data_IF_553029454001
#
_entry.id   IF_553029454001
#
_cell.length_a   1.000
_cell.length_b   1.000
_cell.length_c   1.000
_cell.angle_alpha   90.00
_cell.angle_beta   90.00
_cell.angle_gamma   90.00
#
_symmetry.space_group_name_H-M   'P 1'
#
loop_
_entity.id
_entity.type
_entity.pdbx_description
1 polymer ?
#
# COMPACT_ATOMS: atom_id res chain seq x y z
N UNK A 1 42.86 13.52 33.53
CA UNK A 1 42.30 13.76 31.57
C UNK A 1 41.63 12.42 31.51
N UNK A 2 41.46 11.59 32.04
CA UNK A 2 40.52 10.31 31.59
C UNK A 2 38.93 10.14 31.89
N UNK A 3 38.45 10.45 32.43
CA UNK A 3 37.23 11.06 32.56
C UNK A 3 36.37 11.80 31.34
N UNK A 4 37.19 12.78 30.98
CA UNK A 4 36.79 13.64 29.76
C UNK A 4 36.83 12.79 28.69
N UNK A 5 37.36 11.71 28.24
CA UNK A 5 37.24 10.31 27.26
C UNK A 5 36.34 9.77 27.50
N UNK A 6 36.28 9.26 28.31
CA UNK A 6 35.45 8.22 28.77
C UNK A 6 33.38 8.84 28.41
N UNK A 7 33.38 10.02 29.30
CA UNK A 7 31.92 10.82 28.61
C UNK A 7 31.86 10.80 27.43
N UNK A 8 32.90 11.39 26.23
CA UNK A 8 32.74 11.89 25.20
C UNK A 8 32.44 10.40 24.24
N UNK A 9 32.98 9.19 24.86
CA UNK A 9 32.71 7.78 24.24
C UNK A 9 31.10 7.16 24.54
N UNK A 10 31.09 7.83 25.63
CA UNK A 10 29.55 7.44 26.44
C UNK A 10 28.21 8.58 25.18
N UNK A 11 28.89 9.41 25.02
CA UNK A 11 27.83 10.55 24.39
C UNK A 11 27.79 9.74 22.67
N UNK A 12 28.75 9.48 22.09
CA UNK A 12 28.92 8.70 21.42
C UNK A 12 27.76 7.24 21.05
N UNK A 13 28.49 6.64 21.93
CA UNK A 13 27.34 5.44 21.89
C UNK A 13 25.77 5.61 22.05
N UNK A 14 25.48 6.28 22.96
CA UNK A 14 24.46 7.49 23.05
C UNK A 14 23.64 7.82 21.73
N UNK A 15 24.80 8.31 20.88
CA UNK A 15 23.96 9.12 19.89
C UNK A 15 23.77 8.10 18.90
N UNK A 16 24.41 6.82 18.84
CA UNK A 16 24.15 5.65 17.91
C UNK A 16 23.10 4.97 18.20
N UNK A 17 22.61 4.83 19.46
CA UNK A 17 21.99 3.92 19.98
C UNK A 17 20.46 4.50 19.46
N UNK A 18 20.18 6.22 19.52
CA UNK A 18 19.43 7.02 19.30
C UNK A 18 18.95 7.09 17.75
N UNK A 19 19.96 6.93 17.04
CA UNK A 19 19.57 7.27 15.04
C UNK A 19 19.85 5.87 15.20
N UNK A 20 19.95 4.78 15.71
CA UNK A 20 19.47 3.29 15.38
C UNK A 20 17.96 3.52 15.51
N UNK A 21 17.54 3.55 16.83
CA UNK A 21 16.11 3.35 17.31
C UNK A 21 15.25 4.43 16.27
N UNK A 22 16.26 5.24 15.98
CA UNK A 22 14.85 6.16 14.84
C UNK A 22 14.94 6.03 13.78
N UNK A 23 15.55 5.17 13.20
CA UNK A 23 15.42 4.36 12.06
C UNK A 23 14.51 3.09 12.04
N UNK A 24 15.05 2.23 13.32
CA UNK A 24 13.41 1.45 13.66
C UNK A 24 12.40 2.54 13.45
N UNK A 25 11.74 3.03 14.31
CA UNK A 25 10.66 3.48 14.07
C UNK A 25 10.37 4.10 13.25
N UNK A 26 11.03 4.67 12.34
CA UNK A 26 10.81 4.75 10.69
C UNK A 26 10.11 4.17 9.78
N UNK A 27 10.85 2.68 10.10
CA UNK A 27 11.09 1.52 9.11
C UNK A 27 9.50 1.13 9.68
N UNK A 28 9.20 0.77 10.78
CA UNK A 28 8.24 0.41 11.81
C UNK A 28 6.93 1.53 10.78
N UNK A 29 6.83 2.85 11.27
CA UNK A 29 5.81 3.72 10.77
C UNK A 29 5.48 3.53 9.06
N UNK A 30 6.48 3.09 8.34
CA UNK A 30 6.45 3.22 6.95
C UNK A 30 5.82 1.47 6.48
N UNK A 31 6.10 0.44 7.24
CA UNK A 31 5.41 -0.58 7.42
C UNK A 31 3.87 -0.34 7.52
N UNK A 32 3.53 0.22 9.05
CA UNK A 32 2.13 0.51 10.02
C UNK A 32 1.57 1.76 8.60
N UNK A 33 2.12 1.92 7.70
CA UNK A 33 1.73 3.51 6.84
C UNK A 33 1.68 2.83 5.65
N UNK A 34 0.08 2.21 5.22
CA UNK A 34 -0.03 2.08 3.72
C UNK A 34 0.40 3.32 2.70
N UNK A 35 1.23 4.03 2.92
CA UNK A 35 1.87 5.41 2.31
C UNK A 35 2.10 5.33 0.85
N UNK A 36 1.06 5.33 0.30
CA UNK A 36 1.62 5.43 -1.08
C UNK A 36 1.97 6.76 -1.86
N UNK A 37 3.05 7.10 -2.03
CA UNK A 37 3.21 8.52 -2.42
C UNK A 37 3.68 8.56 -4.23
N UNK A 38 2.53 8.75 -4.84
CA UNK A 38 2.86 9.13 -6.36
C UNK A 38 3.37 10.31 -6.39
N UNK A 39 4.87 9.56 -7.11
CA UNK A 39 5.87 10.75 -7.45
C UNK A 39 5.89 11.24 -8.97
N UNK A 40 4.72 10.95 -10.38
CA UNK A 40 4.38 11.13 -11.29
C UNK A 40 3.82 12.36 -11.30
N UNK A 41 4.45 13.16 -12.33
CA UNK A 41 3.92 14.93 -12.26
C UNK A 41 2.37 14.82 -12.76
N UNK A 42 1.82 13.92 -13.02
CA UNK A 42 0.62 14.29 -13.47
C UNK A 42 -0.69 13.07 -12.56
N UNK A 43 0.16 12.22 -11.30
CA UNK A 43 -0.42 11.71 -10.50
C UNK A 43 -1.12 10.43 -11.07
N UNK A 44 -1.00 9.34 -12.07
CA UNK A 44 -1.64 8.69 -13.06
C UNK A 44 -2.00 7.80 -12.50
N UNK A 45 -1.19 7.14 -11.42
CA UNK A 45 -1.80 6.18 -10.51
C UNK A 45 -2.00 6.04 -9.16
N UNK A 46 -2.56 7.28 -8.90
CA UNK A 46 -3.26 8.04 -7.66
C UNK A 46 -5.11 7.96 -8.83
N UNK A 47 -6.08 7.92 -7.32
CA UNK A 47 -7.46 8.10 -8.07
C UNK A 47 -7.51 9.90 -7.62
N UNK A 48 -8.53 10.29 -8.87
CA UNK A 48 -8.70 11.66 -8.69
C UNK A 48 -9.16 12.03 -7.31
N UNK A 49 -9.11 12.97 -6.37
CA UNK A 49 -10.02 13.88 -5.84
C UNK A 49 -11.21 13.54 -5.60
N UNK A 50 -11.83 13.74 -6.82
CA UNK A 50 -13.17 13.52 -6.62
C UNK A 50 -13.61 11.88 -6.42
N UNK A 51 -13.40 10.89 -7.49
CA UNK A 51 -13.02 9.75 -6.76
C UNK A 51 -12.88 9.52 -5.55
N UNK A 52 -11.15 9.96 -4.64
CA UNK A 52 -11.53 9.67 -3.36
C UNK A 52 -12.79 10.22 -2.37
N UNK A 53 -13.43 11.49 -2.79
CA UNK A 53 -14.59 11.91 -1.92
C UNK A 53 -15.60 10.99 -2.61
N UNK A 54 -15.67 10.33 -3.14
CA UNK A 54 -16.79 9.43 -3.60
C UNK A 54 -16.64 8.26 -2.46
N UNK A 55 -15.56 7.59 -2.71
CA UNK A 55 -15.16 6.80 -1.97
C UNK A 55 -15.33 6.48 -0.46
N UNK A 56 -14.96 7.23 -0.03
CA UNK A 56 -15.13 8.28 1.34
C UNK A 56 -16.46 8.23 1.89
N UNK A 57 -17.32 8.37 0.94
CA UNK A 57 -18.60 9.45 1.24
C UNK A 57 -19.40 8.17 1.54
N UNK A 58 -20.25 7.90 2.73
CA UNK A 58 -21.02 6.75 3.53
C UNK A 58 -22.47 7.63 2.22
N UNK A 59 -22.40 8.38 2.01
CA UNK A 59 -24.26 8.85 1.69
C UNK A 59 -23.83 9.15 0.10
N UNK A 60 -23.00 8.44 -0.29
CA UNK A 60 -22.74 8.48 -1.84
C UNK A 60 -22.36 6.98 -2.35
N UNK A 61 -21.68 5.58 -1.71
CA UNK A 61 -21.49 4.33 -1.39
C UNK A 61 -22.03 3.85 -0.68
N UNK A 62 -23.71 3.63 -0.71
CA UNK A 62 -23.74 2.98 0.65
C UNK A 62 -24.14 1.59 0.54
N UNK A 63 -23.76 1.11 -0.90
CA UNK A 63 -23.49 -0.55 -1.18
C UNK A 63 -22.55 -0.99 -0.73
N UNK A 64 -22.31 -2.54 -0.68
CA UNK A 64 -21.19 -3.50 -1.23
C UNK A 64 -20.75 -3.41 -2.33
N UNK A 65 -19.73 -3.12 -3.15
CA UNK A 65 -19.17 -3.20 -4.29
C UNK A 65 -18.18 -4.52 -4.51
N UNK A 66 -18.96 -5.40 -5.15
CA UNK A 66 -17.76 -6.85 -5.33
C UNK A 66 -17.74 -6.86 -6.96
N UNK A 67 -15.85 -6.18 -7.04
CA UNK A 67 -15.30 -6.51 -7.93
C UNK A 67 -14.78 -8.15 -8.49
N UNK A 68 -15.44 -8.88 -9.90
CA UNK A 68 -15.14 -10.17 -10.40
C UNK A 68 -14.01 -10.15 -11.07
N UNK A 69 -12.89 -10.04 -11.26
CA UNK A 69 -12.21 -10.09 -11.85
C UNK A 69 -11.65 -11.77 -12.78
N UNK A 70 -12.35 -12.32 -13.89
CA UNK A 70 -11.65 -12.99 -14.84
C UNK A 70 -10.36 -13.74 -15.28
N UNK A 71 -9.35 -13.05 -14.30
CA UNK A 71 -7.87 -12.81 -14.94
C UNK A 71 -6.67 -13.34 -14.20
N UNK A 72 -7.35 -14.85 -13.55
CA UNK A 72 -6.81 -15.93 -12.60
C UNK A 72 -6.37 -16.80 -13.79
N UNK A 73 -4.93 -17.61 -13.80
CA UNK A 73 -4.76 -18.82 -14.34
C UNK A 73 -3.27 -19.39 -14.15
N UNK A 74 -3.04 -20.16 -14.30
CA UNK A 74 -1.40 -21.19 -13.80
C UNK A 74 -0.60 -20.68 -14.98
N UNK A 75 -0.91 -20.22 -16.35
CA UNK A 75 -0.16 -19.98 -17.50
C UNK A 75 -1.09 -18.55 -18.08
N UNK A 76 -0.74 -17.63 -17.45
CA UNK A 76 -1.16 -16.12 -18.20
C UNK A 76 0.11 -15.91 -18.75
N UNK A 77 -0.04 -14.86 -20.23
CA UNK A 77 0.75 -14.46 -20.81
C UNK A 77 1.09 -13.35 -20.30
N UNK A 78 2.62 -12.91 -20.51
CA UNK A 78 3.67 -12.04 -19.65
C UNK A 78 2.71 -10.04 -19.55
N UNK A 79 2.18 -10.29 -20.89
CA UNK A 79 1.52 -9.10 -20.80
C UNK A 79 -0.16 -9.08 -19.97
N UNK A 80 -0.55 -10.27 -19.70
CA UNK A 80 -2.05 -10.32 -18.75
C UNK A 80 -1.67 -10.40 -17.28
N UNK A 81 -0.18 -10.65 -17.24
CA UNK A 81 0.22 -10.53 -15.66
C UNK A 81 0.45 -9.41 -15.69
N UNK A 82 0.95 -8.43 -16.05
CA UNK A 82 1.03 -7.21 -15.93
C UNK A 82 -0.41 -6.36 -15.98
N UNK A 83 -0.97 -6.32 -16.58
CA UNK A 83 -2.28 -6.06 -16.62
C UNK A 83 -3.34 -6.32 -15.19
N UNK A 84 -3.17 -7.48 -14.91
CA UNK A 84 -3.36 -8.15 -13.26
C UNK A 84 -3.07 -7.45 -11.93
N UNK A 85 -1.75 -7.18 -12.41
CA UNK A 85 -0.96 -6.60 -11.58
C UNK A 85 -1.25 -4.88 -11.10
N UNK A 86 -1.86 -4.83 -12.28
CA UNK A 86 -2.09 -2.78 -12.33
C UNK A 86 -3.28 -3.04 -12.03
N UNK A 87 -4.32 -3.99 -12.05
CA UNK A 87 -5.82 -4.21 -11.58
C UNK A 87 -5.90 -4.23 -9.98
N UNK A 88 -5.06 -5.12 -10.02
CA UNK A 88 -4.85 -5.37 -8.14
C UNK A 88 -4.81 -4.19 -7.32
N UNK A 89 -3.44 -3.46 -8.11
CA UNK A 89 -2.81 -2.00 -7.41
C UNK A 89 -4.28 -1.35 -7.59
N UNK A 90 -5.04 -0.80 -8.42
CA UNK A 90 -5.71 0.09 -8.61
C UNK A 90 -7.21 -0.54 -7.73
N UNK A 91 -7.36 -1.39 -7.94
CA UNK A 91 -8.54 -1.92 -6.57
C UNK A 91 -8.26 -1.86 -5.28
N UNK A 92 -6.92 -2.61 -4.78
CA UNK A 92 -6.42 -2.08 -3.31
C UNK A 92 -6.62 -0.51 -2.81
N UNK A 93 -6.40 0.08 -3.96
CA UNK A 93 -6.59 1.74 -3.90
C UNK A 93 -7.99 2.08 -3.65
N UNK A 94 -8.93 1.37 -3.67
CA UNK A 94 -10.26 1.78 -3.96
C UNK A 94 -10.49 1.50 -2.99
N UNK A 95 -10.46 0.16 -2.05
CA UNK A 95 -10.25 -0.61 -1.18
C UNK A 95 -10.18 0.21 0.50
N UNK A 96 -8.49 0.95 -0.14
CA UNK A 96 -8.19 1.66 0.83
C UNK A 96 -9.06 3.25 1.27
N UNK A 97 -9.65 3.53 0.44
CA UNK A 97 -10.71 4.95 0.08
C UNK A 97 -11.87 4.27 0.91
N UNK A 98 -12.58 3.26 0.48
CA UNK A 98 -13.75 2.85 0.37
C UNK A 98 -14.11 1.73 1.42
N UNK A 99 -12.58 1.58 2.31
CA UNK A 99 -12.99 0.08 3.64
C UNK A 99 -13.73 -1.05 3.02
N UNK A 100 -14.30 -1.33 3.85
CA UNK A 100 -14.90 -2.39 3.76
C UNK A 100 -16.32 -2.90 2.44
N UNK A 101 -16.44 -1.57 1.94
CA UNK A 101 -17.75 -1.49 0.75
C UNK A 101 -16.75 -1.86 -0.49
N UNK A 102 -15.75 -2.22 -0.81
CA UNK A 102 -15.14 -2.52 -2.13
C UNK A 102 -14.81 -3.47 -1.49
N UNK A 103 -15.07 -4.99 -2.21
CA UNK A 103 -14.00 -5.99 -2.14
C UNK A 103 -13.84 -6.40 -3.81
N UNK A 104 -12.82 -7.46 -3.63
CA UNK A 104 -12.14 -7.95 -5.38
C UNK A 104 -12.04 -9.70 -4.87
N UNK A 105 -12.57 -10.32 -5.49
CA UNK A 105 -12.03 -11.89 -5.99
C UNK A 105 -11.20 -11.49 -7.75
N UNK A 106 -10.23 -12.42 -7.56
CA UNK A 106 -9.71 -12.92 -9.18
C UNK A 106 -10.25 -14.29 -9.48
N UNK A 107 -10.69 -14.68 -10.42
CA UNK A 107 -11.30 -15.51 -10.39
C UNK A 107 -10.64 -16.54 -12.13
N UNK A 108 -9.92 -17.62 -11.85
CA UNK A 108 -9.45 -18.30 -13.02
C UNK A 108 -10.43 -18.93 -14.07
N UNK A 109 -11.56 -18.21 -15.24
CA UNK A 109 -12.02 -18.62 -16.00
C UNK A 109 -12.32 -19.95 -17.11
N UNK A 110 -11.12 -20.71 -16.53
CA UNK A 110 -10.53 -22.24 -17.24
C UNK A 110 -11.45 -22.74 -15.89
N UNK A 111 -11.62 -22.77 -15.18
CA UNK A 111 -12.09 -23.52 -13.90
C UNK A 111 -13.78 -23.16 -14.21
N UNK A 112 -14.26 -23.53 -14.89
CA UNK A 112 -15.94 -23.09 -15.34
C UNK A 112 -16.09 -24.23 -14.30
N UNK A 113 -17.55 -23.66 -13.18
CA UNK A 113 -18.26 -24.50 -12.31
C UNK A 113 -18.98 -24.97 -13.45
N UNK A 114 -19.29 -26.48 -13.31
CA UNK A 114 -20.59 -26.97 -13.49
C UNK A 114 -21.41 -27.30 -12.52
#
# INVERSE_FOLDING_TARGET
METKKITAKFYYVITVVIALALVVIVNVIANLSDFRVDFTEDQRYSLTTSTQDFLNSDSLLNERILFKIYLEGEELPAEANRLKKAIKGKLEEFKYYAGKRVEYEFINPNTGTE
#
